data_IF_118847535176
#
_entry.id   IF_118847535176
#
_cell.length_a   1.000
_cell.length_b   1.000
_cell.length_c   1.000
_cell.angle_alpha   90.00
_cell.angle_beta   90.00
_cell.angle_gamma   90.00
#
_symmetry.space_group_name_H-M   'P 1'
#
loop_
_entity.id
_entity.type
_entity.pdbx_description
1 polymer ?
#
# COMPACT_ATOMS: atom_id res chain seq x y z
N UNK A 1 -11.51 -12.91 1.50
CA UNK A 1 -10.50 -12.50 0.56
C UNK A 1 -10.09 -11.73 -0.49
N UNK A 2 -9.49 -10.75 -0.88
CA UNK A 2 -9.28 -9.84 -1.70
C UNK A 2 -9.34 -10.42 -3.11
N UNK A 3 -10.35 -10.60 -4.22
CA UNK A 3 -9.86 -10.96 -5.18
C UNK A 3 -8.48 -11.04 -5.93
N UNK A 4 -7.90 -11.65 -6.70
CA UNK A 4 -6.07 -11.96 -7.08
C UNK A 4 -5.88 -10.79 -8.07
N UNK A 5 -7.08 -10.22 -9.47
CA UNK A 5 -6.93 -9.34 -9.79
C UNK A 5 -7.29 -8.57 -9.35
N UNK A 6 -7.69 -7.51 -8.12
CA UNK A 6 -7.37 -6.68 -7.31
C UNK A 6 -6.01 -6.18 -6.67
N UNK A 7 -5.35 -7.54 -6.28
CA UNK A 7 -3.96 -7.83 -5.70
C UNK A 7 -3.01 -7.26 -6.76
N UNK A 8 -3.15 -7.76 -8.02
CA UNK A 8 -2.24 -7.71 -9.06
C UNK A 8 -2.40 -6.17 -9.57
N UNK A 9 -3.53 -5.77 -9.31
CA UNK A 9 -3.70 -4.37 -9.80
C UNK A 9 -2.73 -3.30 -8.95
N UNK A 10 -2.41 -3.63 -7.50
CA UNK A 10 -2.08 -2.91 -6.46
C UNK A 10 -0.37 -2.86 -7.01
N UNK A 11 0.11 -4.37 -7.12
CA UNK A 11 1.37 -4.59 -7.51
C UNK A 11 1.79 -4.09 -9.02
N UNK A 12 0.70 -3.57 -9.74
CA UNK A 12 1.38 -3.13 -10.95
C UNK A 12 0.91 -1.75 -11.13
N UNK A 13 0.62 -0.90 -10.05
CA UNK A 13 0.30 0.08 -9.12
C UNK A 13 1.66 0.78 -8.87
N UNK A 14 2.05 0.12 -8.09
CA UNK A 14 3.13 0.23 -7.40
C UNK A 14 4.79 0.20 -8.38
N UNK A 15 4.64 -0.81 -9.19
CA UNK A 15 5.62 -0.92 -10.41
C UNK A 15 5.60 0.46 -10.96
N UNK A 16 4.66 0.90 -11.39
CA UNK A 16 4.80 1.80 -11.92
C UNK A 16 4.60 3.39 -11.60
N UNK A 17 4.64 3.54 -10.12
CA UNK A 17 5.30 4.67 -9.27
C UNK A 17 6.32 4.52 -9.18
N UNK A 18 7.04 3.08 -8.91
CA UNK A 18 8.46 3.32 -8.75
C UNK A 18 9.35 3.84 -9.99
N UNK A 19 8.72 3.52 -11.30
CA UNK A 19 9.11 3.85 -12.38
C UNK A 19 9.02 5.03 -12.85
N UNK A 20 7.85 5.86 -12.54
CA UNK A 20 7.85 7.24 -12.77
C UNK A 20 8.86 7.91 -11.65
N UNK A 21 8.66 7.97 -10.66
CA UNK A 21 9.06 7.91 -9.18
C UNK A 21 9.89 9.49 -9.68
N UNK A 22 10.92 9.86 -9.83
CA UNK A 22 11.71 10.30 -10.32
C UNK A 22 11.70 11.58 -11.72
N UNK A 23 11.04 11.38 -12.55
CA UNK A 23 10.30 11.88 -13.40
C UNK A 23 9.42 12.90 -13.41
N UNK A 24 8.50 12.37 -12.20
CA UNK A 24 6.60 12.93 -11.74
C UNK A 24 8.09 14.13 -10.75
N UNK A 25 9.20 13.61 -10.03
CA UNK A 25 9.46 14.86 -8.84
C UNK A 25 10.24 15.73 -10.13
N UNK A 26 10.83 15.70 -11.15
CA UNK A 26 11.21 16.66 -11.76
C UNK A 26 10.28 17.60 -12.80
N UNK A 27 9.22 16.82 -13.14
CA UNK A 27 8.16 18.23 -13.67
C UNK A 27 7.07 18.78 -12.37
N UNK A 28 7.63 18.31 -11.36
CA UNK A 28 6.39 19.10 -10.07
C UNK A 28 7.42 20.02 -9.64
N UNK A 29 8.75 19.48 -9.57
CA UNK A 29 9.71 20.75 -9.41
C UNK A 29 9.75 21.90 -10.45
N UNK A 30 9.59 21.53 -12.27
CA UNK A 30 9.75 22.74 -13.06
C UNK A 30 7.86 23.39 -12.96
N UNK A 31 6.50 22.65 -12.20
CA UNK A 31 5.71 23.53 -12.66
C UNK A 31 5.14 22.57 -14.00
N UNK A 32 5.55 22.04 -14.68
CA UNK A 32 4.85 21.89 -16.08
C UNK A 32 3.93 20.67 -16.04
N UNK A 33 2.21 21.43 -15.48
CA UNK A 33 1.32 20.61 -15.42
C UNK A 33 0.91 19.73 -16.62
N UNK A 34 1.29 19.98 -17.52
CA UNK A 34 0.92 19.50 -19.01
C UNK A 34 1.76 18.17 -18.96
N UNK A 35 3.31 18.45 -18.90
CA UNK A 35 3.80 17.29 -19.21
C UNK A 35 3.09 15.85 -17.61
N UNK A 36 2.98 16.58 -16.51
CA UNK A 36 2.68 15.62 -15.79
C UNK A 36 1.34 15.31 -16.00
N UNK A 37 0.20 15.61 -16.40
CA UNK A 37 -1.04 14.70 -17.35
C UNK A 37 -0.78 14.16 -18.49
N UNK A 38 0.45 14.03 -19.49
CA UNK A 38 0.58 13.44 -20.12
C UNK A 38 1.19 11.67 -19.62
N UNK A 39 1.10 11.67 -18.26
CA UNK A 39 1.78 10.48 -17.80
C UNK A 39 0.70 9.53 -17.10
N UNK A 40 1.07 8.07 -17.39
CA UNK A 40 0.10 7.11 -16.88
C UNK A 40 -0.65 7.60 -15.64
N UNK A 41 -2.00 7.73 -15.44
CA UNK A 41 -2.37 8.33 -14.51
C UNK A 41 -2.25 7.40 -13.05
N UNK A 42 -2.08 5.38 -13.35
CA UNK A 42 -1.33 5.07 -12.35
C UNK A 42 0.00 5.06 -11.48
N UNK A 43 0.82 5.70 -12.49
CA UNK A 43 2.01 6.28 -11.75
C UNK A 43 1.98 7.22 -10.98
N UNK A 44 0.61 7.97 -10.83
CA UNK A 44 0.39 8.84 -9.29
C UNK A 44 0.63 7.92 -7.80
N UNK A 45 1.60 8.62 -6.83
CA UNK A 45 1.53 7.76 -6.06
C UNK A 45 0.28 7.54 -4.90
N UNK A 46 -0.56 9.08 -5.18
CA UNK A 46 -2.15 9.31 -5.12
C UNK A 46 -2.62 7.68 -4.90
N UNK A 47 -2.65 7.07 -5.78
CA UNK A 47 -3.48 6.10 -6.17
C UNK A 47 -2.88 4.86 -5.52
N UNK A 48 -1.94 5.15 -4.91
CA UNK A 48 -1.76 3.68 -4.09
C UNK A 48 -2.23 3.26 -2.64
N UNK A 49 -2.86 2.38 -2.26
CA UNK A 49 -3.65 1.83 -1.35
C UNK A 49 -3.18 0.50 -0.53
N UNK A 50 -2.99 0.94 0.48
CA UNK A 50 -2.51 -0.18 1.96
C UNK A 50 -3.11 -0.83 1.79
N UNK A 51 -2.76 -2.24 1.68
CA UNK A 51 -3.66 -3.49 1.65
C UNK A 51 -2.79 -4.56 2.35
N UNK A 52 -3.87 -5.65 3.46
CA UNK A 52 -3.12 -6.37 4.01
C UNK A 52 -2.01 -7.37 3.06
N UNK A 53 -0.74 -7.59 3.28
CA UNK A 53 -0.03 -8.08 2.37
C UNK A 53 0.01 -9.93 2.49
N UNK A 54 -1.16 -10.86 3.41
CA UNK A 54 -1.19 -11.78 3.60
C UNK A 54 -2.66 -11.81 2.62
N UNK A 55 -3.77 -11.54 2.72
CA UNK A 55 -5.26 -11.46 2.16
C UNK A 55 -5.53 -10.40 1.61
N UNK A 56 -5.14 -9.61 1.12
CA UNK A 56 -5.28 -8.51 0.14
C UNK A 56 -6.23 -7.46 0.96
N UNK A 57 -6.75 -7.33 2.08
CA UNK A 57 -8.17 -6.55 2.73
C UNK A 57 -7.60 -5.50 2.70
N UNK A 58 -8.77 -4.48 2.24
CA UNK A 58 -8.40 -2.85 1.65
C UNK A 58 -8.48 -1.92 3.11
N UNK A 59 -9.37 -2.55 4.07
CA UNK A 59 -9.62 -1.81 5.50
C UNK A 59 -8.96 -2.25 6.75
N UNK A 60 -8.84 -1.30 7.33
CA UNK A 60 -8.22 -1.87 8.53
C UNK A 60 -6.89 -2.10 8.55
N UNK A 61 -6.36 -1.51 8.23
CA UNK A 61 -4.72 -2.15 7.30
C UNK A 61 -3.97 -0.99 8.96
N UNK A 62 -3.19 -2.05 9.55
CA UNK A 62 -2.24 -1.54 10.59
C UNK A 62 -0.96 -1.74 10.02
N UNK A 63 -0.05 -0.43 9.31
CA UNK A 63 0.82 0.29 9.14
C UNK A 63 2.05 -0.21 9.61
N UNK A 64 2.29 -0.32 11.34
CA UNK A 64 3.51 -0.93 11.91
C UNK A 64 3.37 -2.71 11.72
N UNK A 65 2.07 -3.58 11.15
CA UNK A 65 2.34 -4.72 11.07
C UNK A 65 1.87 -5.06 9.36
N UNK A 66 2.02 -4.12 8.69
CA UNK A 66 1.66 -4.38 7.46
C UNK A 66 0.01 -5.24 6.95
N UNK A 67 -0.44 -5.58 8.12
CA UNK A 67 -1.77 -6.26 8.29
C UNK A 67 -3.00 -6.36 8.14
N UNK A 68 -3.68 -6.79 8.13
CA UNK A 68 -5.27 -6.58 8.69
C UNK A 68 -5.69 -6.75 10.40
N UNK A 69 -6.20 -6.19 11.03
CA UNK A 69 -6.74 -6.18 12.28
C UNK A 69 -7.08 -7.52 12.90
N UNK A 70 -7.65 -8.33 11.72
CA UNK A 70 -8.37 -9.05 11.84
C UNK A 70 -7.46 -10.48 11.96
N UNK A 71 -6.57 -10.46 10.81
CA UNK A 71 -4.43 -11.29 11.03
C UNK A 71 -4.18 -10.91 11.75
N UNK A 72 -3.42 -9.90 12.51
CA UNK A 72 -3.04 -9.26 13.46
C UNK A 72 -3.86 -9.77 14.61
N UNK A 73 -5.27 -10.19 15.63
CA UNK A 73 -5.68 -10.75 15.98
C UNK A 73 -4.86 -12.29 16.05
N UNK A 74 -5.49 -13.10 15.19
CA UNK A 74 -5.45 -14.30 14.73
C UNK A 74 -3.89 -14.49 15.42
N UNK A 75 -2.74 -13.76 14.73
CA UNK A 75 -1.19 -13.91 14.68
C UNK A 75 -0.83 -13.64 16.18
N UNK A 76 -1.06 -12.38 16.73
CA UNK A 76 -1.15 -11.85 18.15
C UNK A 76 -1.54 -13.06 18.82
N UNK A 77 -2.48 -13.68 18.84
CA UNK A 77 -3.12 -15.01 20.07
C UNK A 77 -1.94 -16.61 19.66
N UNK A 78 -1.65 -16.30 18.33
CA UNK A 78 -1.05 -17.49 17.88
C UNK A 78 0.14 -17.54 18.59
N UNK A 79 0.55 -16.27 18.80
CA UNK A 79 2.70 -15.53 19.19
C UNK A 79 3.37 -15.77 18.49
N UNK A 80 2.86 -15.23 17.12
CA UNK A 80 3.71 -14.99 15.80
C UNK A 80 4.26 -13.30 15.56
N UNK A 81 3.47 -13.14 16.60
CA UNK A 81 4.02 -11.39 16.62
C UNK A 81 4.93 -10.93 18.00
N UNK A 82 6.08 -11.36 18.05
CA UNK A 82 6.80 -10.56 19.09
C UNK A 82 6.58 -9.20 19.56
N UNK A 83 6.51 -9.43 20.98
CA UNK A 83 6.32 -7.97 22.31
C UNK A 83 4.63 -7.71 21.77
N UNK A 84 4.11 -8.22 21.14
CA UNK A 84 2.40 -7.82 21.75
C UNK A 84 1.98 -9.04 22.43
N UNK A 85 1.17 -8.51 23.83
CA UNK A 85 0.35 -9.38 25.23
C UNK A 85 -0.86 -8.56 24.99
N UNK A 86 -2.06 -9.62 24.99
CA UNK A 86 -2.81 -8.61 25.52
C UNK A 86 -2.56 -7.41 26.70
N UNK A 87 -3.05 -6.21 26.57
CA UNK A 87 -2.49 -5.29 27.83
C UNK A 87 -3.52 -4.96 28.22
N UNK A 88 -3.51 -5.15 29.62
CA UNK A 88 -4.00 -4.21 30.88
C UNK A 88 -3.74 -3.21 31.52
N UNK A 89 -4.01 -2.18 31.65
CA UNK A 89 -3.50 -0.92 32.48
C UNK A 89 -4.68 -0.43 32.95
#
# INVERSE_FOLDING_TARGET
MAKEGVKAREVKRQRLVAKFAEKRAELKAAGDYEGLDKLPKNSSAVRLHNRCKITGRPRGYMRTFGISRVLFRDMALAGKIPGVRKASW
#
